data_IF_182274857541
#
_entry.id   IF_182274857541
#
_cell.length_a   1.000
_cell.length_b   1.000
_cell.length_c   1.000
_cell.angle_alpha   90.00
_cell.angle_beta   90.00
_cell.angle_gamma   90.00
#
_symmetry.space_group_name_H-M   'P 1'
#
loop_
_entity.id
_entity.type
_entity.pdbx_description
1 polymer ?
#
# COMPACT_ATOMS: atom_id res chain seq x y z
N UNK A 1 -9.88 11.07 -11.04
CA UNK A 1 -8.20 10.32 -11.03
C UNK A 1 -8.51 10.09 -9.24
N UNK A 2 -9.22 10.39 -8.58
CA UNK A 2 -8.98 10.73 -6.86
C UNK A 2 -9.21 9.23 -5.78
N UNK A 3 -9.68 8.05 -6.87
CA UNK A 3 -10.45 6.88 -6.21
C UNK A 3 -8.98 5.73 -6.48
N UNK A 4 -8.10 5.85 -7.07
CA UNK A 4 -7.40 4.69 -7.42
C UNK A 4 -6.44 3.70 -6.09
N UNK A 5 -6.62 4.70 -5.21
CA UNK A 5 -6.37 3.96 -3.72
C UNK A 5 -7.59 3.38 -2.76
N UNK A 6 -8.44 3.88 -3.56
CA UNK A 6 -9.53 3.44 -2.59
C UNK A 6 -9.78 2.19 -2.29
N UNK A 7 -10.13 1.71 -0.58
CA UNK A 7 -9.67 0.14 -0.06
C UNK A 7 -8.28 -0.01 0.24
N UNK A 8 -7.21 0.44 -0.44
CA UNK A 8 -5.74 0.42 -0.20
C UNK A 8 -5.47 0.65 1.09
N UNK A 9 -4.69 0.22 1.95
CA UNK A 9 -3.71 0.20 3.42
C UNK A 9 -2.11 0.62 3.32
N UNK A 10 -1.96 1.30 4.06
CA UNK A 10 -0.39 1.65 4.00
C UNK A 10 0.22 1.35 5.32
N UNK A 11 1.13 0.30 5.13
CA UNK A 11 1.93 0.33 6.49
C UNK A 11 3.07 -0.04 6.35
N UNK A 12 3.79 0.88 7.31
CA UNK A 12 5.25 1.01 7.94
C UNK A 12 6.15 0.18 7.73
N UNK A 13 6.87 -0.59 6.82
CA UNK A 13 7.81 -1.16 7.25
C UNK A 13 9.32 -1.02 8.16
N UNK A 14 9.53 0.43 7.87
CA UNK A 14 10.57 0.90 8.85
C UNK A 14 10.25 2.46 8.64
N UNK A 15 11.45 3.58 9.32
CA UNK A 15 11.02 4.41 9.48
C UNK A 15 11.25 5.40 8.23
N UNK A 16 11.75 4.78 6.77
CA UNK A 16 11.17 5.85 5.52
C UNK A 16 10.20 4.95 4.99
N UNK A 17 9.62 4.09 5.14
CA UNK A 17 9.38 2.48 4.09
C UNK A 17 8.14 2.19 4.32
N UNK A 18 7.33 2.52 3.32
CA UNK A 18 5.95 2.54 3.41
C UNK A 18 5.66 0.78 2.29
N UNK A 19 4.73 0.31 2.42
CA UNK A 19 4.00 -0.49 1.88
C UNK A 19 2.77 -0.13 1.72
N UNK A 20 1.77 0.39 0.15
CA UNK A 20 0.25 0.12 -0.25
C UNK A 20 0.01 -1.02 -0.71
N UNK A 21 -0.79 -1.56 -0.01
CA UNK A 21 -1.83 -2.89 -0.19
C UNK A 21 -2.72 -2.90 0.09
N UNK A 22 -3.68 -3.93 -0.50
CA UNK A 22 -4.88 -4.08 -0.44
C UNK A 22 -5.40 -6.28 -0.09
N UNK A 23 -5.98 -6.24 1.28
CA UNK A 23 -6.43 -7.88 0.86
C UNK A 23 -7.71 -8.62 0.75
N UNK A 24 -7.90 -8.72 -1.03
CA UNK A 24 -9.26 -8.85 -0.98
C UNK A 24 -8.88 -10.60 -1.71
N UNK A 25 -10.40 -11.39 -1.62
CA UNK A 25 -10.66 -12.39 -2.34
C UNK A 25 -9.15 -13.67 -1.94
N UNK A 26 -8.76 -13.85 -0.54
CA UNK A 26 -8.15 -14.04 0.37
C UNK A 26 -6.40 -14.26 -0.25
N UNK A 27 -6.48 -13.21 -0.99
CA UNK A 27 -5.21 -12.27 -1.81
C UNK A 27 -4.75 -11.27 -1.22
N UNK A 28 -3.66 -11.27 -1.74
CA UNK A 28 -2.78 -9.82 -0.94
C UNK A 28 -2.39 -9.09 -2.00
N UNK A 29 -2.75 -7.93 -2.38
CA UNK A 29 -2.14 -7.24 -3.83
C UNK A 29 -1.74 -5.94 -3.28
N UNK A 30 -0.17 -5.91 -4.13
CA UNK A 30 0.64 -4.86 -3.83
C UNK A 30 0.44 -3.86 -4.74
N UNK A 31 -0.14 -2.55 -4.22
CA UNK A 31 -0.02 -1.70 -4.84
C UNK A 31 1.53 -0.55 -5.46
N UNK A 32 2.40 -0.92 -4.29
CA UNK A 32 3.60 -0.18 -4.31
C UNK A 32 4.78 -0.61 -3.47
N UNK A 33 5.69 0.12 -3.12
CA UNK A 33 6.47 0.05 -1.93
C UNK A 33 6.71 2.21 -2.20
N UNK A 34 6.59 2.51 -1.37
CA UNK A 34 6.93 4.06 -1.34
C UNK A 34 7.56 4.59 -0.33
N UNK A 35 8.68 5.42 -0.69
CA UNK A 35 9.62 6.03 0.07
C UNK A 35 9.78 7.64 -0.14
N UNK A 36 9.90 8.26 0.84
CA UNK A 36 10.95 9.58 1.24
C UNK A 36 12.38 8.75 2.12
N UNK A 37 13.38 9.65 1.03
CA UNK A 37 14.52 9.57 1.62
C UNK A 37 15.22 9.58 2.66
#
# INVERSE_FOLDING_TARGET
MRHALQGYWSRRIDGGHRLVYKVADEQLWIAGLRYHY
#
